data_IF_061618709079
#
_entry.id   IF_061618709079
#
_cell.length_a   1.000
_cell.length_b   1.000
_cell.length_c   1.000
_cell.angle_alpha   90.00
_cell.angle_beta   90.00
_cell.angle_gamma   90.00
#
_symmetry.space_group_name_H-M   'P 1'
#
loop_
_entity.id
_entity.type
_entity.pdbx_description
1 polymer ?
#
# COMPACT_ATOMS: atom_id res chain seq x y z
N UNK A 1 -26.72 15.37 77.13
CA UNK A 1 -25.61 16.13 77.72
C UNK A 1 -24.93 15.16 78.08
N UNK A 2 -23.99 14.44 77.11
CA UNK A 2 -22.50 14.08 77.49
C UNK A 2 -21.93 13.94 75.91
N UNK A 3 -20.51 14.71 75.77
CA UNK A 3 -19.89 14.83 73.89
C UNK A 3 -18.86 13.42 74.08
N UNK A 4 -18.50 13.20 73.28
CA UNK A 4 -17.33 13.23 72.49
C UNK A 4 -17.17 11.50 72.63
N UNK A 5 -16.50 10.79 71.52
CA UNK A 5 -15.77 10.41 70.69
C UNK A 5 -15.53 10.34 69.32
N UNK A 6 -13.98 10.18 69.58
CA UNK A 6 -13.52 11.19 67.94
C UNK A 6 -13.42 9.95 66.75
N UNK A 7 -13.69 9.70 65.66
CA UNK A 7 -12.53 9.45 64.39
C UNK A 7 -11.87 7.77 64.72
N UNK A 8 -11.93 7.00 63.86
CA UNK A 8 -11.07 5.97 63.01
C UNK A 8 -11.77 5.69 61.78
N UNK A 9 -11.61 6.32 60.50
CA UNK A 9 -10.95 6.09 59.55
C UNK A 9 -11.23 4.93 59.03
N UNK A 10 -12.22 5.17 57.31
CA UNK A 10 -11.23 4.80 56.03
C UNK A 10 -11.43 3.40 55.54
N UNK A 11 -12.10 2.68 54.81
CA UNK A 11 -11.46 1.92 53.40
C UNK A 11 -12.29 0.61 53.19
N UNK A 12 -13.07 0.68 52.73
CA UNK A 12 -13.85 -0.07 51.86
C UNK A 12 -14.34 0.08 50.86
N UNK A 13 -13.79 1.04 50.10
CA UNK A 13 -15.00 1.40 48.83
C UNK A 13 -13.96 1.54 47.80
N UNK A 14 -12.54 0.71 47.60
CA UNK A 14 -11.99 0.46 45.82
C UNK A 14 -11.53 -0.46 45.68
N UNK A 15 -12.96 -2.05 45.78
CA UNK A 15 -11.95 -2.91 45.19
C UNK A 15 -13.18 -3.19 43.90
N UNK A 16 -13.82 -2.56 43.67
CA UNK A 16 -14.50 -2.89 42.61
C UNK A 16 -13.99 -1.49 41.19
N UNK A 17 -13.31 -0.85 41.27
CA UNK A 17 -12.52 -0.50 39.81
C UNK A 17 -11.21 -0.40 39.36
N UNK A 18 -11.00 -1.87 39.87
CA UNK A 18 -9.25 -2.66 39.34
C UNK A 18 -9.78 -3.87 38.57
N UNK A 19 -10.81 -4.18 38.23
CA UNK A 19 -10.66 -5.15 37.19
C UNK A 19 -11.53 -3.82 35.65
N UNK A 20 -10.81 -2.73 35.14
CA UNK A 20 -10.53 -2.43 33.63
C UNK A 20 -9.42 -3.48 33.36
N UNK A 21 -10.00 -4.41 32.22
CA UNK A 21 -8.53 -5.07 31.75
C UNK A 21 -7.90 -3.93 30.98
N UNK A 22 -6.28 -4.29 31.16
CA UNK A 22 -5.37 -3.23 30.99
C UNK A 22 -6.04 -2.96 29.26
N UNK A 23 -5.95 -1.77 28.95
CA UNK A 23 -6.01 -1.18 28.15
C UNK A 23 -4.80 -1.96 26.89
N UNK A 24 -5.49 -2.53 26.38
CA UNK A 24 -4.51 -3.30 25.89
C UNK A 24 -3.52 -2.65 24.86
N UNK A 25 -2.16 -2.81 25.37
CA UNK A 25 -1.00 -2.09 24.73
C UNK A 25 -0.76 -2.41 22.86
N UNK A 26 -1.80 -1.89 22.61
CA UNK A 26 -1.85 -1.51 20.95
C UNK A 26 -0.72 -0.54 20.39
N UNK A 27 -0.25 -0.97 19.58
CA UNK A 27 0.84 -0.27 18.89
C UNK A 27 0.28 0.95 17.49
N UNK A 28 -0.74 1.78 18.48
CA UNK A 28 -1.25 2.68 17.27
C UNK A 28 -0.31 3.89 16.35
N UNK A 29 0.77 3.23 16.28
CA UNK A 29 2.10 4.01 15.31
C UNK A 29 1.65 3.20 13.72
N UNK A 30 1.43 4.01 13.39
CA UNK A 30 1.92 4.36 11.88
C UNK A 30 2.89 4.29 11.49
N UNK A 31 4.35 4.22 10.58
CA UNK A 31 5.23 4.81 10.45
C UNK A 31 5.35 5.22 8.66
N UNK A 32 6.19 5.68 8.64
CA UNK A 32 6.37 6.52 7.09
C UNK A 32 7.09 6.34 6.23
N UNK A 33 7.40 5.79 5.40
CA UNK A 33 9.01 5.52 4.01
C UNK A 33 8.42 5.95 2.62
N UNK A 34 9.43 6.75 2.44
CA UNK A 34 9.66 6.76 0.73
C UNK A 34 10.44 6.22 0.29
N UNK A 35 9.95 5.30 -0.95
CA UNK A 35 10.70 4.47 -1.61
C UNK A 35 9.87 4.36 -3.25
N UNK A 36 10.50 4.80 -3.78
CA UNK A 36 10.76 5.14 -5.60
C UNK A 36 10.98 4.11 -6.17
N UNK A 37 11.64 3.24 -5.40
CA UNK A 37 12.18 1.77 -6.18
C UNK A 37 12.10 0.30 -6.36
N UNK A 38 10.67 0.51 -5.88
CA UNK A 38 9.81 -0.37 -5.22
C UNK A 38 8.90 -1.23 -6.72
N UNK A 39 8.21 -0.37 -7.25
CA UNK A 39 7.46 -0.45 -8.43
C UNK A 39 8.22 -0.51 -9.75
N UNK A 40 8.24 -1.50 -10.64
CA UNK A 40 8.47 -0.96 -12.09
C UNK A 40 8.25 -1.98 -13.27
N UNK A 41 8.53 -1.32 -14.30
CA UNK A 41 7.67 -2.09 -15.72
C UNK A 41 8.89 -2.53 -16.47
N UNK A 42 8.77 -3.95 -16.63
CA UNK A 42 9.72 -4.63 -17.33
C UNK A 42 10.83 -3.85 -18.76
N UNK A 43 11.77 -4.22 -18.25
CA UNK A 43 12.82 -2.85 -19.24
C UNK A 43 12.62 -1.66 -19.44
N UNK A 44 11.68 -1.21 -18.86
CA UNK A 44 11.25 0.32 -19.05
C UNK A 44 10.97 0.45 -19.84
N UNK A 45 10.05 -0.23 -20.63
CA UNK A 45 9.40 -0.02 -21.51
C UNK A 45 8.65 0.71 -21.92
N UNK A 46 8.53 1.31 -22.94
CA UNK A 46 7.54 2.91 -22.86
C UNK A 46 6.83 3.01 -24.33
N UNK A 47 7.00 1.85 -25.13
CA UNK A 47 6.58 1.67 -26.67
C UNK A 47 5.81 0.14 -26.83
N UNK A 48 4.94 0.40 -27.46
CA UNK A 48 4.05 -1.43 -27.17
C UNK A 48 3.18 -1.19 -28.54
N UNK A 49 2.70 -2.07 -29.10
CA UNK A 49 1.67 -2.37 -30.32
C UNK A 49 0.88 -3.05 -29.61
N UNK A 50 -0.47 -2.69 -30.28
CA UNK A 50 -1.82 -3.17 -29.68
C UNK A 50 -1.58 -4.78 -29.85
N UNK A 51 -2.05 -5.66 -28.97
CA UNK A 51 -1.88 -6.60 -28.62
C UNK A 51 -0.53 -7.21 -28.07
N UNK A 52 0.49 -6.72 -27.51
CA UNK A 52 1.46 -6.43 -26.47
C UNK A 52 0.80 -6.47 -24.98
N UNK A 53 2.40 -7.34 -24.45
CA UNK A 53 2.23 -6.85 -22.63
C UNK A 53 2.57 -5.95 -22.31
N UNK A 54 1.91 -4.88 -20.81
CA UNK A 54 3.22 -4.71 -20.60
C UNK A 54 3.08 -5.71 -18.79
N UNK A 55 4.27 -5.86 -18.26
CA UNK A 55 4.75 -6.24 -17.23
C UNK A 55 5.10 -5.47 -16.24
N UNK A 56 4.37 -5.45 -14.94
CA UNK A 56 4.75 -4.71 -13.66
C UNK A 56 5.27 -5.65 -12.38
N UNK A 57 6.39 -5.75 -11.98
CA UNK A 57 6.60 -5.90 -10.93
C UNK A 57 6.98 -5.05 -9.83
N UNK A 58 6.56 -5.66 -8.54
CA UNK A 58 6.77 -4.82 -6.88
C UNK A 58 7.55 -5.64 -6.74
N UNK A 59 8.69 -5.05 -5.89
CA UNK A 59 9.59 -5.69 -4.87
C UNK A 59 10.18 -4.70 -3.98
N UNK A 60 9.41 -4.93 -2.95
CA UNK A 60 9.62 -4.52 -1.95
C UNK A 60 10.48 -5.34 -0.72
N UNK A 61 11.79 -4.97 -0.22
CA UNK A 61 12.69 -4.82 0.57
C UNK A 61 12.74 -5.07 1.75
N UNK A 62 12.75 -6.25 2.70
CA UNK A 62 11.92 -6.19 4.25
C UNK A 62 12.59 -5.06 5.04
N UNK A 63 13.88 -4.46 5.14
CA UNK A 63 14.45 -3.72 5.28
C UNK A 63 14.34 -2.49 4.86
N UNK A 64 13.45 -0.95 5.38
CA UNK A 64 13.59 -0.12 4.81
C UNK A 64 13.53 1.13 5.53
N UNK A 65 14.38 1.93 5.55
CA UNK A 65 14.69 3.27 5.73
C UNK A 65 13.33 4.63 5.92
N UNK A 66 12.60 4.74 7.11
CA UNK A 66 11.66 5.53 7.24
C UNK A 66 11.75 6.88 7.21
N UNK A 67 11.30 8.36 6.91
CA UNK A 67 11.33 9.00 6.60
C UNK A 67 11.97 10.09 7.97
N UNK A 68 11.76 9.45 9.09
CA UNK A 68 12.56 10.19 10.20
C UNK A 68 13.86 9.07 10.44
N UNK A 69 14.89 8.44 9.24
CA UNK A 69 15.79 8.29 9.21
C UNK A 69 16.28 6.39 10.36
N UNK A 70 14.99 5.99 10.85
CA UNK A 70 14.36 5.20 11.83
C UNK A 70 14.65 3.37 11.12
N UNK A 71 15.65 2.49 11.07
CA UNK A 71 15.65 1.06 9.97
C UNK A 71 14.55 0.83 10.99
N UNK A 72 14.04 0.04 9.69
CA UNK A 72 12.61 -0.87 10.35
C UNK A 72 13.05 -2.24 8.98
N UNK A 73 12.80 -3.73 10.12
CA UNK A 73 12.04 -4.82 9.15
C UNK A 73 10.52 -4.85 8.81
N UNK A 74 10.32 -4.66 8.24
CA UNK A 74 8.54 -4.74 7.50
C UNK A 74 7.61 -6.03 8.29
N UNK A 75 8.39 -7.21 8.37
CA UNK A 75 7.90 -8.27 8.74
C UNK A 75 7.72 -8.20 10.80
N UNK A 76 8.65 -7.43 11.13
CA UNK A 76 8.19 -7.35 12.40
C UNK A 76 6.52 -6.57 12.56
N UNK A 77 6.21 -5.59 11.52
CA UNK A 77 4.45 -5.44 11.54
C UNK A 77 3.30 -6.46 11.26
N UNK A 78 4.56 -7.30 10.65
CA UNK A 78 3.25 -8.40 9.83
C UNK A 78 3.44 -9.74 10.86
N UNK A 79 3.18 -11.17 11.07
CA UNK A 79 3.35 -12.65 11.42
C UNK A 79 4.63 -12.98 10.55
N UNK A 80 5.24 -12.04 10.02
CA UNK A 80 6.41 -12.89 9.19
C UNK A 80 6.12 -14.40 8.46
N UNK A 81 5.00 -14.43 8.40
CA UNK A 81 4.77 -16.17 7.53
C UNK A 81 4.90 -15.85 6.24
N UNK A 82 5.82 -17.07 5.63
CA UNK A 82 6.15 -17.12 3.87
C UNK A 82 4.84 -17.29 3.43
N UNK A 83 3.95 -16.17 2.65
CA UNK A 83 2.96 -16.55 1.37
C UNK A 83 1.88 -16.26 2.38
N UNK A 84 2.34 -15.70 2.93
CA UNK A 84 0.64 -15.18 4.05
C UNK A 84 1.04 -13.65 4.17
N UNK A 85 2.02 -13.00 5.06
CA UNK A 85 2.15 -11.90 5.24
C UNK A 85 2.01 -10.88 3.40
N UNK A 86 1.62 -9.53 4.06
CA UNK A 86 0.90 -8.87 2.68
C UNK A 86 1.35 -7.44 2.96
N UNK A 87 1.74 -6.92 1.52
CA UNK A 87 2.02 -5.57 1.20
C UNK A 87 1.04 -5.04 0.14
N UNK A 88 0.39 -4.49 0.56
CA UNK A 88 -1.53 -4.12 -0.28
C UNK A 88 -1.13 -2.45 -0.82
N UNK A 89 -1.17 -2.49 -1.91
CA UNK A 89 -1.29 -1.39 -2.83
C UNK A 89 -2.52 -1.73 -3.54
N UNK A 90 -2.89 0.01 -4.72
CA UNK A 90 -3.69 0.65 -5.79
C UNK A 90 -2.45 0.78 -6.61
N UNK A 91 -2.77 0.37 -7.80
CA UNK A 91 -2.76 0.88 -9.36
C UNK A 91 -4.00 1.37 -10.32
N UNK A 92 -3.70 2.50 -10.95
CA UNK A 92 -5.11 2.25 -12.29
C UNK A 92 -4.32 2.55 -13.35
N UNK A 93 -4.52 2.28 -14.59
CA UNK A 93 -4.61 2.36 -16.13
C UNK A 93 -5.28 3.88 -16.08
N UNK A 94 -4.62 4.59 -17.14
CA UNK A 94 -5.32 5.71 -17.36
C UNK A 94 -4.99 6.20 -19.07
N UNK A 95 -5.59 6.79 -19.57
CA UNK A 95 -5.57 6.85 -21.07
C UNK A 95 -5.45 8.34 -21.60
N UNK A 96 -4.68 9.24 -21.88
CA UNK A 96 -5.02 10.20 -22.71
C UNK A 96 -6.43 10.20 -23.64
N UNK A 97 -7.02 10.93 -23.73
CA UNK A 97 -8.20 11.74 -24.87
C UNK A 97 -8.18 12.44 -26.05
N UNK A 98 -8.30 12.24 -26.87
CA UNK A 98 -7.89 13.25 -28.41
C UNK A 98 -8.38 14.69 -27.49
N UNK A 99 -9.26 15.24 -26.20
CA UNK A 99 -9.09 16.49 -25.56
C UNK A 99 -8.20 16.65 -24.82
N UNK A 100 -6.61 15.80 -24.76
CA UNK A 100 -5.73 16.30 -23.62
C UNK A 100 -6.26 16.21 -22.89
N UNK A 101 -6.90 15.32 -22.11
CA UNK A 101 -7.64 15.08 -20.94
C UNK A 101 -7.50 13.32 -20.70
N UNK A 102 -7.35 12.89 -19.26
CA UNK A 102 -7.12 11.68 -18.74
C UNK A 102 -8.13 11.48 -18.39
N UNK A 103 -8.46 9.69 -18.84
CA UNK A 103 -9.50 9.08 -18.18
C UNK A 103 -8.95 7.90 -17.66
N UNK A 104 -9.41 7.76 -16.46
CA UNK A 104 -9.17 5.97 -16.09
C UNK A 104 -10.08 5.09 -17.06
N UNK A 105 -9.06 3.80 -17.31
CA UNK A 105 -9.62 2.91 -18.04
C UNK A 105 -9.94 1.68 -17.29
N UNK A 106 -11.43 1.00 -17.24
CA UNK A 106 -11.67 0.34 -16.60
C UNK A 106 -11.07 -1.48 -17.28
N UNK A 107 -10.70 -1.89 -16.54
CA UNK A 107 -9.90 -3.02 -16.69
C UNK A 107 -10.62 -4.18 -16.63
N UNK A 108 -10.63 -5.74 -17.23
CA UNK A 108 -11.42 -6.46 -16.93
C UNK A 108 -10.27 -8.14 -16.56
N UNK A 109 -10.92 -8.56 -16.05
CA UNK A 109 -10.02 -10.00 -15.74
C UNK A 109 -9.20 -10.65 -16.60
N UNK A 110 -9.65 -10.79 -17.64
CA UNK A 110 -8.94 -11.15 -18.90
C UNK A 110 -8.23 -10.51 -19.79
N UNK A 111 -7.86 -9.50 -18.88
CA UNK A 111 -6.79 -8.64 -19.53
C UNK A 111 -5.67 -8.37 -18.46
N UNK A 112 -5.77 -9.15 -17.04
CA UNK A 112 -4.36 -9.36 -16.37
C UNK A 112 -4.32 -10.47 -16.61
N UNK A 113 -2.77 -11.17 -16.31
CA UNK A 113 -2.14 -12.35 -16.19
C UNK A 113 -1.44 -12.25 -14.93
N UNK A 114 -1.48 -12.82 -13.75
CA UNK A 114 -1.22 -12.98 -12.66
C UNK A 114 -0.13 -13.76 -12.61
N UNK A 115 1.05 -13.34 -12.19
CA UNK A 115 2.61 -14.03 -12.65
C UNK A 115 2.81 -14.85 -10.81
N UNK A 116 2.94 -13.62 -9.68
CA UNK A 116 2.97 -13.93 -8.16
C UNK A 116 2.61 -12.94 -7.88
N UNK A 117 2.51 -13.11 -6.53
CA UNK A 117 1.51 -12.73 -5.44
C UNK A 117 -0.09 -12.98 -5.73
N UNK A 118 -0.63 -11.78 -5.45
CA UNK A 118 -2.61 -12.07 -5.61
C UNK A 118 -2.99 -10.31 -6.07
N UNK A 119 -3.10 -10.57 -7.42
CA UNK A 119 -3.69 -9.18 -8.45
C UNK A 119 -4.67 -9.51 -8.43
N UNK A 120 -5.75 -8.78 -8.09
CA UNK A 120 -7.34 -8.58 -8.61
C UNK A 120 -7.86 -6.93 -9.11
N UNK A 121 -9.07 -7.27 -9.57
CA UNK A 121 -9.47 -5.62 -9.81
C UNK A 121 -10.51 -5.66 -9.46
N UNK A 122 -11.15 -4.39 -8.78
CA UNK A 122 -11.78 -4.04 -7.61
C UNK A 122 -12.17 -2.18 -8.22
N UNK A 123 -13.46 -2.07 -8.49
CA UNK A 123 -14.02 -0.87 -8.72
C UNK A 123 -12.88 -0.16 -10.06
N UNK A 124 -12.57 -0.92 -10.58
CA UNK A 124 -12.12 -0.32 -11.68
C UNK A 124 -10.31 0.03 -11.20
N UNK A 125 -10.06 -0.18 -10.07
CA UNK A 125 -8.36 -0.48 -10.18
C UNK A 125 -7.60 -1.81 -9.60
N UNK A 126 -6.38 -1.52 -9.58
CA UNK A 126 -5.66 -2.71 -9.58
C UNK A 126 -5.43 -2.57 -8.30
N UNK A 127 -5.67 -3.97 -7.67
CA UNK A 127 -5.63 -4.70 -5.85
C UNK A 127 -4.08 -5.39 -6.36
N UNK A 128 -2.89 -4.74 -5.81
CA UNK A 128 -1.93 -5.74 -5.80
C UNK A 128 -1.54 -5.88 -4.86
N UNK A 129 -1.41 -7.47 -4.09
CA UNK A 129 -1.06 -7.37 -3.05
C UNK A 129 0.33 -8.43 -3.12
N UNK A 130 1.51 -8.04 -3.09
CA UNK A 130 2.79 -8.42 -2.67
C UNK A 130 2.83 -9.36 -1.48
N UNK A 131 3.03 -10.77 -2.15
CA UNK A 131 3.63 -11.80 -0.68
C UNK A 131 4.78 -11.95 -0.39
N UNK A 132 5.37 -11.95 0.88
CA UNK A 132 6.38 -12.06 1.68
C UNK A 132 7.03 -13.56 1.48
N UNK A 133 8.18 -13.72 0.81
CA UNK A 133 8.69 -14.57 0.68
C UNK A 133 9.53 -15.36 0.94
N UNK A 134 10.19 -14.73 3.10
CA UNK A 134 11.19 -15.01 3.65
C UNK A 134 11.95 -13.69 3.48
N UNK A 135 12.13 -13.30 2.51
CA UNK A 135 13.05 -11.73 2.07
C UNK A 135 12.97 -10.63 2.06
N UNK A 136 11.38 -10.81 0.79
CA UNK A 136 10.78 -9.53 0.32
C UNK A 136 9.46 -9.56 0.65
N UNK A 137 8.79 -8.64 0.07
CA UNK A 137 7.43 -8.79 -0.55
C UNK A 137 7.54 -8.69 -1.60
N UNK A 138 7.29 -9.91 -2.65
CA UNK A 138 6.95 -9.29 -4.20
C UNK A 138 5.80 -10.17 -4.88
N UNK A 139 5.54 -9.27 -5.96
CA UNK A 139 3.77 -9.39 -6.79
C UNK A 139 4.77 -8.97 -8.26
N UNK A 140 4.16 -9.83 -8.96
CA UNK A 140 4.24 -9.54 -11.04
C UNK A 140 3.16 -9.63 -11.24
N UNK A 141 2.60 -9.11 -12.33
CA UNK A 141 1.44 -9.23 -13.08
C UNK A 141 1.51 -8.89 -14.41
N UNK A 142 0.63 -8.92 -15.45
CA UNK A 142 0.81 -8.26 -17.05
C UNK A 142 -0.71 -7.50 -17.28
N UNK A 143 -0.33 -6.62 -18.30
CA UNK A 143 -1.74 -6.17 -18.48
C UNK A 143 -1.60 -6.40 -20.09
N UNK A 144 -2.37 -6.88 -20.41
CA UNK A 144 -2.67 -6.80 -22.06
C UNK A 144 -3.02 -5.89 -22.92
N UNK A 145 -3.07 -5.03 -23.88
CA UNK A 145 -2.97 -3.66 -24.00
C UNK A 145 -3.64 -3.77 -25.98
N UNK A 146 -4.95 -3.52 -25.63
CA UNK A 146 -6.23 -3.64 -26.52
C UNK A 146 -6.41 -2.64 -27.64
N UNK A 147 -6.24 -1.49 -27.14
CA UNK A 147 -6.03 -0.22 -27.69
C UNK A 147 -4.84 0.83 -27.93
N UNK A 148 -4.75 1.35 -29.40
CA UNK A 148 -3.49 2.23 -29.38
C UNK A 148 -4.02 3.75 -28.73
N UNK A 149 -3.23 4.62 -28.48
CA UNK A 149 -2.78 5.32 -27.65
C UNK A 149 -1.55 5.80 -27.06
N UNK A 150 -1.93 7.13 -26.05
CA UNK A 150 -0.90 7.10 -25.37
C UNK A 150 -1.34 6.57 -23.77
N UNK A 151 -1.06 6.52 -22.64
CA UNK A 151 -1.45 5.53 -21.58
C UNK A 151 -0.62 5.87 -20.43
N UNK A 152 -1.16 6.20 -19.04
CA UNK A 152 -0.23 6.20 -17.72
C UNK A 152 -0.82 5.02 -16.74
N UNK A 153 0.13 4.76 -16.25
CA UNK A 153 0.19 4.13 -15.04
C UNK A 153 0.36 4.63 -14.29
N UNK A 154 -0.47 4.44 -12.86
CA UNK A 154 0.01 5.25 -11.82
C UNK A 154 -0.97 4.92 -10.53
N UNK A 155 -0.96 5.62 -9.58
CA UNK A 155 -1.87 5.36 -7.85
C UNK A 155 -3.62 5.81 -8.55
N UNK A 156 -4.16 5.37 -7.89
CA UNK A 156 -5.34 5.91 -7.95
C UNK A 156 -5.88 6.98 -7.82
N UNK A 157 -5.05 7.90 -6.77
CA UNK A 157 -5.41 9.47 -6.98
C UNK A 157 -4.81 10.26 -7.60
N UNK A 158 -4.44 10.28 -9.11
CA UNK A 158 -3.99 10.77 -10.20
C UNK A 158 -4.64 11.90 -10.40
N UNK A 159 -6.04 11.79 -10.68
CA UNK A 159 -7.27 12.17 -11.22
C UNK A 159 -8.01 13.51 -10.06
N UNK A 160 -7.59 13.29 -8.65
CA UNK A 160 -7.96 13.83 -7.72
C UNK A 160 -6.73 15.15 -7.56
N UNK A 161 -7.40 16.40 -7.17
CA UNK A 161 -6.86 17.63 -6.66
C UNK A 161 -5.32 17.62 -6.15
N UNK A 162 -4.62 17.53 -7.07
CA UNK A 162 -2.98 17.99 -6.63
C UNK A 162 -2.45 16.72 -6.10
N UNK A 163 -2.69 15.40 -5.97
CA UNK A 163 -2.48 14.72 -5.16
C UNK A 163 -1.46 13.82 -6.06
N UNK A 164 -1.12 13.72 -7.14
CA UNK A 164 0.08 13.32 -7.67
C UNK A 164 -0.68 11.90 -8.04
N UNK A 165 0.14 10.79 -9.08
CA UNK A 165 0.32 9.65 -9.32
C UNK A 165 1.09 9.02 -8.52
N UNK A 166 1.44 9.36 -7.12
CA UNK A 166 1.48 8.08 -6.24
C UNK A 166 0.89 7.16 -5.48
N UNK A 167 1.30 6.25 -5.08
CA UNK A 167 0.34 4.78 -4.69
C UNK A 167 1.29 4.64 -2.71
N UNK A 168 0.43 4.59 -2.16
CA UNK A 168 0.63 3.99 -1.09
C UNK A 168 0.84 2.24 -0.48
N UNK A 169 1.59 2.02 -0.40
CA UNK A 169 1.64 0.36 -0.09
C UNK A 169 1.46 0.57 1.21
N UNK A 170 0.90 -0.23 1.77
CA UNK A 170 0.32 -0.45 3.33
C UNK A 170 0.79 -2.00 3.84
N UNK A 171 1.91 -2.01 4.35
CA UNK A 171 2.01 -3.61 5.33
C UNK A 171 1.67 -3.22 6.72
N UNK A 172 1.17 -4.22 7.32
CA UNK A 172 0.91 -4.68 9.02
C UNK A 172 -0.41 -5.10 9.29
N UNK A 173 -0.54 -5.33 10.50
CA UNK A 173 -2.10 -5.84 11.28
C UNK A 173 -1.67 -4.82 12.39
N UNK A 174 -3.70 -4.83 12.94
CA UNK A 174 -3.73 -4.16 13.45
C UNK A 174 -2.87 -4.24 15.07
N UNK A 175 -3.05 -5.99 15.49
CA UNK A 175 -1.67 -6.19 16.38
C UNK A 175 -0.44 -5.75 16.28
N UNK A 176 0.30 -5.73 15.66
CA UNK A 176 1.61 -4.81 15.67
C UNK A 176 2.27 -3.81 14.79
N UNK A 177 0.89 -2.94 14.33
CA UNK A 177 1.18 -1.75 13.78
C UNK A 177 1.01 -1.33 12.45
N UNK A 178 1.46 -0.76 11.71
CA UNK A 178 1.48 -0.49 10.04
C UNK A 178 2.49 0.85 9.64
N UNK A 179 2.83 -0.12 8.56
CA UNK A 179 3.96 0.85 7.73
C UNK A 179 3.38 1.46 6.41
N UNK A 180 3.17 3.09 5.95
CA UNK A 180 2.66 3.49 5.02
C UNK A 180 3.97 3.54 4.20
N UNK A 181 4.17 3.15 2.75
CA UNK A 181 5.16 3.37 1.90
C UNK A 181 4.38 4.39 0.78
N UNK A 182 4.72 5.62 0.69
CA UNK A 182 4.74 6.56 -0.39
C UNK A 182 5.60 5.93 -1.64
N UNK A 183 5.25 5.56 -2.84
CA UNK A 183 5.78 5.54 -3.82
C UNK A 183 5.59 5.52 -5.01
N UNK A 184 6.75 6.27 -6.35
CA UNK A 184 5.49 5.91 -7.63
C UNK A 184 6.56 5.17 -8.31
N UNK A 185 6.34 4.33 -9.73
CA UNK A 185 6.68 3.86 -10.63
C UNK A 185 8.25 4.37 -11.32
N UNK A 186 9.32 3.34 -11.40
CA UNK A 186 10.78 3.99 -11.51
C UNK A 186 10.11 4.70 -12.74
N UNK A 187 10.91 5.33 -12.99
CA UNK A 187 11.19 6.16 -14.56
C UNK A 187 9.34 7.13 -14.95
N UNK A 188 8.40 7.06 -13.64
CA UNK A 188 7.53 8.15 -13.94
C UNK A 188 7.37 9.85 -13.64
N UNK A 189 6.89 10.06 -14.19
CA UNK A 189 7.38 11.89 -13.85
C UNK A 189 6.75 12.63 -12.70
N UNK A 190 7.06 13.89 -13.08
CA UNK A 190 6.70 14.77 -11.38
C UNK A 190 5.37 14.60 -10.97
N UNK A 191 4.53 14.07 -11.75
CA UNK A 191 3.10 13.95 -11.07
C UNK A 191 3.24 12.52 -10.86
N UNK A 192 4.39 11.77 -10.79
CA UNK A 192 4.05 9.97 -10.53
C UNK A 192 3.67 9.03 -11.63
N UNK A 193 3.48 9.78 -13.14
CA UNK A 193 2.49 8.64 -13.83
C UNK A 193 4.19 8.10 -15.01
N UNK A 194 3.60 6.78 -14.94
CA UNK A 194 4.48 6.16 -16.36
C UNK A 194 3.62 6.47 -17.40
N UNK A 195 4.95 6.80 -18.28
CA UNK A 195 3.85 7.32 -19.33
C UNK A 195 4.43 6.09 -20.46
N UNK A 196 3.55 5.57 -21.60
CA UNK A 196 4.06 4.75 -22.30
C UNK A 196 2.77 4.77 -23.57
N UNK A 197 3.19 4.43 -24.66
CA UNK A 197 2.79 4.42 -26.15
C UNK A 197 1.99 3.41 -26.55
N UNK A 198 1.14 2.91 -26.91
CA UNK A 198 0.71 1.57 -27.66
C UNK A 198 0.28 2.24 -28.70
N UNK A 199 0.96 1.53 -30.03
CA UNK A 199 0.93 1.87 -31.73
C UNK A 199 -0.38 0.65 -32.40
#
# INVERSE_FOLDING_TARGET
MKALSFSVMVGISLCASLCCPEEDDYLDQTLFVQNDTIISVENNQTTYDVGDTIVIETVIENDQLTIDNLNITLSDFTYAEIGESRAFHQLALYKETAFESVVQIPLNESSIEVNSGDVRLNNQLIEVISLYDGNTFRSKFSIRLLESGTFYLAGPRLLFNNSGGETTINVGVYEKGFVDITSKIINSDEDGKFVFTVN
#
